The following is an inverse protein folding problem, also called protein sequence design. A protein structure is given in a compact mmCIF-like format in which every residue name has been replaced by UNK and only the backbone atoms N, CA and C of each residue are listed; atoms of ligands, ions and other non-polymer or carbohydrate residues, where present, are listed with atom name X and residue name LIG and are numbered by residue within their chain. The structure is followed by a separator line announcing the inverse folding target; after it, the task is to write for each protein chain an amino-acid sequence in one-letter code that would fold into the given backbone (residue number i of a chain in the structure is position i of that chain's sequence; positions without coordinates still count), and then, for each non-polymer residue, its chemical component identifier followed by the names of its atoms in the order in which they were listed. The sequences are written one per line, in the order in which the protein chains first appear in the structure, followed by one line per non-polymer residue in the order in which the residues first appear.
data_IF_897660656827
#
_entry.id   IF_897660656827
#
_cell.length_a   1.000
_cell.length_b   1.000
_cell.length_c   1.000
_cell.angle_alpha   90.00
_cell.angle_beta   90.00
_cell.angle_gamma   90.00
#
_symmetry.space_group_name_H-M   'P 1'
#
loop_
_entity.id
_entity.type
_entity.pdbx_description
1 polymer ?
#
# COMPACT_ATOMS: atom_id res chain seq x y z
N UNK A 1 -8.02 -12.69 1.01
CA UNK A 1 -7.13 -11.62 0.66
C UNK A 1 -6.55 -11.10 2.18
N UNK A 2 -5.12 -11.05 2.35
CA UNK A 2 -4.56 -11.17 3.72
C UNK A 2 -3.31 -9.83 3.54
N UNK A 3 -3.45 -8.51 4.41
CA UNK A 3 -2.03 -8.25 4.12
C UNK A 3 -1.23 -8.94 5.03
N UNK A 4 0.13 -8.56 4.75
CA UNK A 4 1.07 -8.92 5.48
C UNK A 4 2.04 -8.22 5.78
N UNK A 5 2.47 -7.21 5.25
CA UNK A 5 3.62 -5.81 5.52
C UNK A 5 2.51 -4.53 4.87
N UNK A 6 3.12 -3.65 5.89
CA UNK A 6 3.04 -2.30 5.36
C UNK A 6 4.28 -1.29 5.62
N UNK A 7 4.96 -0.33 4.87
CA UNK A 7 5.81 0.19 4.68
C UNK A 7 5.05 1.60 4.43
N UNK A 8 4.75 2.11 5.73
CA UNK A 8 4.21 3.96 5.48
C UNK A 8 5.08 4.80 5.90
N UNK A 9 4.81 5.91 5.41
CA UNK A 9 5.73 7.22 5.85
C UNK A 9 5.11 8.07 6.68
N UNK A 10 3.39 7.64 6.90
CA UNK A 10 3.00 8.26 7.78
C UNK A 10 2.87 7.30 9.29
N UNK A 11 2.95 8.35 10.60
CA UNK A 11 3.28 7.45 11.84
C UNK A 11 1.67 7.06 12.19
N UNK A 12 1.68 6.15 12.81
CA UNK A 12 0.68 5.56 13.21
C UNK A 12 -0.80 6.47 13.62
N UNK A 13 0.05 7.29 14.56
CA UNK A 13 -1.23 8.51 14.91
C UNK A 13 -2.07 9.38 13.71
N UNK A 14 -1.34 9.41 12.93
CA UNK A 14 -1.48 10.27 11.35
C UNK A 14 -2.57 9.14 10.31
N UNK A 15 -2.13 8.48 10.70
CA UNK A 15 -2.67 6.77 9.57
C UNK A 15 -2.30 5.61 10.36
N UNK A 16 -3.68 5.10 11.13
CA UNK A 16 -3.13 3.47 11.86
C UNK A 16 -3.31 2.56 11.09
N UNK A 17 -2.24 1.54 10.79
CA UNK A 17 -2.04 0.40 10.03
C UNK A 17 -3.64 -0.23 10.26
N UNK A 18 -4.05 -0.62 10.53
CA UNK A 18 -5.73 -0.83 10.63
C UNK A 18 -6.53 0.04 9.54
N UNK A 19 -6.30 1.32 9.55
CA UNK A 19 -6.79 2.08 8.81
C UNK A 19 -6.63 1.53 6.95
N UNK A 20 -5.22 1.26 6.74
CA UNK A 20 -4.58 1.27 5.83
C UNK A 20 -5.13 -0.01 5.21
N UNK A 21 -5.19 -1.11 6.01
CA UNK A 21 -5.16 -2.59 5.82
C UNK A 21 -7.09 -2.24 5.34
N UNK A 22 -7.91 -1.50 5.99
CA UNK A 22 -9.49 -1.04 5.40
C UNK A 22 -9.30 -0.65 4.37
N UNK A 23 -8.64 0.45 3.94
CA UNK A 23 -8.20 1.39 3.00
C UNK A 23 -8.19 0.40 1.35
N UNK A 24 -6.91 -0.65 1.60
CA UNK A 24 -7.02 -1.87 0.73
C UNK A 24 -7.61 -2.77 0.52
N UNK A 25 -8.43 -3.26 1.83
CA UNK A 25 -9.23 -4.28 1.51
C UNK A 25 -10.49 -3.62 0.86
N UNK A 26 -11.00 -2.77 0.79
CA UNK A 26 -12.47 -1.74 0.60
C UNK A 26 -11.98 -1.61 -1.12
N UNK A 27 -10.66 -1.02 -1.48
CA UNK A 27 -10.65 -1.19 -2.55
C UNK A 27 -10.21 -2.50 -3.57
N UNK A 28 -9.59 -3.71 -3.44
CA UNK A 28 -9.13 -4.26 -4.34
C UNK A 28 -10.64 -5.78 -4.15
N UNK A 29 -10.96 -5.29 -2.51
CA UNK A 29 -12.24 -6.33 -3.01
C UNK A 29 -13.53 -6.13 -3.02
N UNK A 30 -14.32 -4.80 -2.39
CA UNK A 30 -15.31 -3.84 -2.28
C UNK A 30 -15.26 -3.37 -3.98
N UNK A 31 -14.14 -2.69 -4.02
CA UNK A 31 -14.02 -1.49 -5.29
C UNK A 31 -14.16 -0.22 -4.87
N UNK A 32 -14.32 0.21 -3.65
CA UNK A 32 -14.21 0.99 -3.53
C UNK A 32 -13.31 1.79 -2.80
N UNK A 33 -13.02 3.35 -3.49
CA UNK A 33 -12.45 4.44 -3.49
C UNK A 33 -12.37 5.05 -1.72
N UNK A 34 -11.72 5.06 -1.35
CA UNK A 34 -11.71 6.36 -0.17
C UNK A 34 -11.16 7.58 -0.43
N UNK A 35 -11.28 8.16 0.11
CA UNK A 35 -11.85 9.92 -0.60
C UNK A 35 -10.22 10.63 -0.56
N UNK A 36 -9.83 10.27 -0.11
CA UNK A 36 -8.08 10.97 0.46
C UNK A 36 -7.38 9.88 0.10
N UNK A 37 -7.58 8.76 -0.02
CA UNK A 37 -6.21 8.07 -0.34
C UNK A 37 -6.65 6.98 -1.70
N UNK A 38 -5.46 7.31 -2.47
CA UNK A 38 -6.20 6.12 -4.05
C UNK A 38 -4.95 5.00 -3.74
N UNK A 39 -5.43 3.84 -4.08
CA UNK A 39 -4.66 2.33 -4.48
C UNK A 39 -4.05 2.26 -5.30
N UNK A 40 -3.29 2.05 -5.79
CA UNK A 40 -2.64 1.75 -7.30
C UNK A 40 -1.85 0.52 -6.97
N UNK A 41 -2.07 -0.48 -7.73
CA UNK A 41 -1.45 -1.69 -8.36
C UNK A 41 0.09 -1.39 -8.84
N UNK A 42 -0.42 -0.36 -9.88
CA UNK A 42 1.20 0.19 -10.62
C UNK A 42 2.22 0.94 -10.15
N UNK A 43 3.40 0.46 -10.47
CA UNK A 43 4.59 1.39 -9.84
C UNK A 43 4.08 2.91 -10.26
N UNK A 44 3.91 3.62 -8.93
CA UNK A 44 4.08 5.45 -9.00
C UNK A 44 5.94 5.57 -10.19
N UNK A 45 5.52 6.49 -10.64
CA UNK A 45 6.90 6.62 -11.45
C UNK A 45 8.19 7.24 -10.65
N UNK A 46 7.45 8.29 -9.74
CA UNK A 46 8.23 9.25 -8.76
C UNK A 46 8.80 7.91 -7.33
N UNK A 47 9.00 6.64 -7.45
CA UNK A 47 9.57 5.92 -6.31
C UNK A 47 10.85 6.45 -5.82
N UNK A 48 11.06 6.92 -4.46
CA UNK A 48 12.81 6.96 -4.05
C UNK A 48 12.95 5.52 -3.92
N UNK A 49 14.54 5.40 -3.87
CA UNK A 49 15.24 3.95 -3.74
C UNK A 49 14.74 2.93 -2.86
N UNK A 50 14.37 3.85 -1.59
CA UNK A 50 13.72 3.35 -0.15
C UNK A 50 12.56 2.40 -0.33
N UNK A 51 12.04 2.78 -1.40
CA UNK A 51 10.57 2.60 -1.76
C UNK A 51 10.55 1.35 -2.61
N UNK A 52 11.57 1.76 -3.66
CA UNK A 52 11.52 0.35 -4.49
C UNK A 52 12.15 -0.73 -3.64
N UNK A 53 12.94 -0.96 -2.44
CA UNK A 53 13.68 -2.29 -2.36
C UNK A 53 12.53 -2.51 -0.85
N UNK A 54 11.54 -1.55 -0.80
CA UNK A 54 10.65 -1.99 0.16
C UNK A 54 9.93 -3.26 -0.89
N UNK A 55 9.50 -2.53 -1.63
CA UNK A 55 8.92 -3.54 -2.98
C UNK A 55 9.52 -4.47 -3.36
N UNK A 56 10.71 -4.48 -3.56
CA UNK A 56 11.74 -5.31 -4.00
C UNK A 56 11.48 -7.09 -3.16
N UNK A 57 11.62 -6.14 -1.76
CA UNK A 57 11.50 -7.32 -0.48
C UNK A 57 10.32 -8.13 -0.47
N UNK A 58 9.19 -7.38 -1.10
CA UNK A 58 7.77 -7.65 -0.80
C UNK A 58 7.51 -9.04 -2.11
N UNK A 59 8.10 -8.63 -3.00
CA UNK A 59 8.19 -9.68 -4.44
C UNK A 59 9.04 -10.55 -4.23
N UNK A 60 10.12 -10.82 -3.75
CA UNK A 60 11.05 -11.33 -3.34
C UNK A 60 10.53 -12.58 -2.21
N UNK A 61 9.64 -12.22 -1.25
CA UNK A 61 8.62 -13.43 -0.59
C UNK A 61 7.54 -13.67 -1.21
N UNK A 62 7.48 -13.51 -2.26
CA UNK A 62 5.84 -13.99 -3.33
C UNK A 62 4.66 -12.66 -2.97
N UNK A 63 4.93 -11.98 -1.96
CA UNK A 63 3.74 -10.82 -2.32
C UNK A 63 3.15 -10.28 -3.10
N UNK A 64 1.79 -9.97 -3.54
CA UNK A 64 1.70 -8.83 -4.07
C UNK A 64 1.99 -7.32 -3.95
N UNK A 65 2.21 -6.47 -4.39
CA UNK A 65 2.26 -5.29 -3.76
C UNK A 65 1.00 -3.94 -4.37
N UNK A 66 0.22 -3.17 -3.51
CA UNK A 66 -0.26 -2.27 -3.99
C UNK A 66 0.58 -0.80 -3.25
N UNK A 67 0.32 0.50 -4.25
CA UNK A 67 0.62 1.93 -3.15
C UNK A 67 -0.33 2.52 -2.87
N UNK A 68 -0.23 2.89 -1.64
CA UNK A 68 -1.33 4.28 -1.19
C UNK A 68 -0.65 5.51 -1.55
N UNK A 69 -1.35 6.38 -2.18
CA UNK A 69 -0.90 7.55 -2.86
C UNK A 69 -2.05 8.66 -1.88
N UNK A 70 -1.45 9.34 -1.64
CA UNK A 70 -2.30 10.75 -1.14
C UNK A 70 -2.29 12.24 -2.24
N UNK A 71 -2.65 12.10 -2.78
CA UNK A 71 -2.14 13.05 -4.42
C UNK A 71 -1.60 12.66 -5.43
N UNK A 72 0.15 13.10 -5.57
CA UNK A 72 1.15 13.00 -6.07
C UNK A 72 1.92 12.12 -4.70
N UNK A 73 2.02 12.20 -3.96
CA UNK A 73 3.04 12.09 -2.50
C UNK A 73 2.26 10.16 -2.80
N UNK A 74 3.84 9.24 -2.51
CA UNK A 74 3.02 7.74 -2.00
C UNK A 74 2.88 7.78 -0.27
N UNK A 75 2.41 7.39 0.32
CA UNK A 75 1.83 7.48 1.32
C UNK A 75 2.68 5.67 2.21
N UNK A 76 2.33 4.82 1.68
CA UNK A 76 2.53 3.44 1.74
C UNK A 76 2.72 2.28 0.93
N UNK A 77 4.02 1.72 1.26
CA UNK A 77 3.78 0.23 0.14
C UNK A 77 3.36 -0.66 0.90
N UNK A 78 2.14 -1.87 0.83
CA UNK A 78 1.44 -2.53 0.94
C UNK A 78 1.38 -4.15 0.46
N UNK A 79 2.21 -4.66 0.91
CA UNK A 79 2.40 -6.70 0.65
C UNK A 79 1.11 -7.33 0.83
N UNK A 80 0.72 -7.72 0.51
CA UNK A 80 -0.77 -9.03 0.48
C UNK A 80 -0.38 -10.33 -0.36
N UNK A 81 -1.12 -11.43 0.00
CA UNK A 81 -1.53 -12.28 -0.66
C UNK A 81 -3.23 -12.19 -0.26
N UNK A 82 -3.60 -13.11 -1.84
CA UNK A 82 -5.06 -13.61 -2.18
C UNK A 82 -4.79 -15.27 -1.62
N UNK A 83 -5.55 -15.07 -0.58
CA UNK A 83 -5.96 -16.34 0.14
C UNK A 83 -6.35 -17.55 -0.01
#
# INVERSE_FOLDING_TARGET
MKIFDIFSKLREKELPVGKIEEIVIANLVQGINDAEFDVKSEEPADLSENDRMCRDELFSENKKVVYIMRGSELIAVVGYKDS
#
